data_IF_322138966187
#
_entry.id   IF_322138966187
#
_cell.length_a   1.000
_cell.length_b   1.000
_cell.length_c   1.000
_cell.angle_alpha   90.00
_cell.angle_beta   90.00
_cell.angle_gamma   90.00
#
_symmetry.space_group_name_H-M   'P 1'
#
loop_
_entity.id
_entity.type
_entity.pdbx_description
1 polymer ?
#
# COMPACT_ATOMS: atom_id res chain seq x y z
N UNK A 1 -24.23 25.91 -51.25
CA UNK A 1 -23.57 26.26 -52.53
C UNK A 1 -22.84 27.22 -52.02
N UNK A 2 -21.42 27.78 -51.83
CA UNK A 2 -20.92 28.75 -51.86
C UNK A 2 -20.80 29.73 -50.64
N UNK A 3 -19.27 29.68 -51.01
CA UNK A 3 -18.27 30.18 -49.85
C UNK A 3 -18.55 32.16 -50.05
N UNK A 4 -17.78 33.02 -48.59
CA UNK A 4 -16.83 33.99 -48.52
C UNK A 4 -17.63 35.14 -48.47
N UNK A 5 -16.90 35.98 -47.29
CA UNK A 5 -16.09 36.03 -46.56
C UNK A 5 -15.45 37.75 -46.29
N UNK A 6 -14.66 37.93 -45.10
CA UNK A 6 -13.91 38.88 -44.45
C UNK A 6 -14.94 40.63 -43.97
N UNK A 7 -15.58 40.65 -43.04
CA UNK A 7 -14.49 41.97 -42.24
C UNK A 7 -14.63 42.87 -43.02
N UNK A 8 -15.22 44.41 -42.17
CA UNK A 8 -14.76 44.76 -40.60
C UNK A 8 -15.82 46.08 -40.68
N UNK A 9 -15.61 46.90 -39.15
CA UNK A 9 -16.07 48.24 -38.55
C UNK A 9 -17.42 48.28 -38.64
N UNK A 10 -18.03 48.90 -37.06
CA UNK A 10 -17.56 49.67 -35.61
C UNK A 10 -18.42 49.82 -34.79
N UNK A 11 -17.70 50.07 -33.40
CA UNK A 11 -18.29 50.28 -32.27
C UNK A 11 -18.90 49.78 -31.22
N UNK A 12 -18.61 49.69 -29.91
CA UNK A 12 -19.14 50.37 -28.66
C UNK A 12 -18.37 49.38 -27.34
N UNK A 13 -17.79 50.34 -27.18
CA UNK A 13 -17.70 50.96 -25.11
C UNK A 13 -18.19 50.04 -24.31
N UNK A 14 -17.00 48.64 -23.59
CA UNK A 14 -17.52 48.50 -22.14
C UNK A 14 -16.49 48.09 -21.63
N UNK A 15 -14.69 48.28 -21.53
CA UNK A 15 -13.78 47.20 -20.68
C UNK A 15 -12.75 47.70 -20.19
N UNK A 16 -12.96 49.09 -20.08
CA UNK A 16 -11.81 50.09 -19.35
C UNK A 16 -12.19 50.12 -17.72
N UNK A 17 -12.87 49.41 -16.85
CA UNK A 17 -13.22 49.59 -15.65
C UNK A 17 -12.60 48.26 -14.69
N UNK A 18 -11.67 47.22 -15.30
CA UNK A 18 -11.61 46.32 -14.15
C UNK A 18 -9.82 46.02 -14.32
N UNK A 19 -9.69 46.98 -14.26
CA UNK A 19 -8.02 46.65 -14.55
C UNK A 19 -7.01 47.56 -13.05
N UNK A 20 -7.37 48.00 -12.02
CA UNK A 20 -6.65 49.17 -10.93
C UNK A 20 -7.26 48.49 -9.62
N UNK A 21 -7.45 47.23 -9.28
CA UNK A 21 -7.55 46.79 -7.65
C UNK A 21 -7.08 45.60 -7.24
N UNK A 22 -6.71 45.09 -8.01
CA UNK A 22 -5.13 43.84 -7.81
C UNK A 22 -4.35 43.89 -7.54
N UNK A 23 -3.23 44.79 -6.65
CA UNK A 23 -1.97 44.67 -7.01
C UNK A 23 -1.65 44.83 -5.11
N UNK A 24 -2.07 44.03 -4.13
CA UNK A 24 -1.49 43.68 -2.67
C UNK A 24 -1.56 42.39 -2.00
N UNK A 25 -1.43 41.31 -2.96
CA UNK A 25 -1.33 39.73 -2.33
C UNK A 25 -0.24 39.70 -2.40
N UNK A 26 0.24 40.18 -0.60
CA UNK A 26 1.50 39.43 -0.15
C UNK A 26 2.01 37.74 -0.99
N UNK A 27 3.21 38.18 -1.32
CA UNK A 27 4.01 36.37 -2.47
C UNK A 27 4.73 36.06 -0.73
N UNK A 28 3.16 34.78 -0.64
CA UNK A 28 3.79 33.84 0.24
C UNK A 28 5.11 32.92 -0.17
N UNK A 29 6.27 33.56 0.68
CA UNK A 29 7.56 32.78 -0.13
C UNK A 29 6.74 31.03 -0.16
N UNK A 30 6.94 30.67 -1.14
CA UNK A 30 6.87 29.29 -1.37
C UNK A 30 8.12 28.37 -0.78
N UNK A 31 8.22 27.84 0.30
CA UNK A 31 8.79 26.93 0.69
C UNK A 31 9.00 25.58 -0.05
N UNK A 32 10.02 26.43 -0.83
CA UNK A 32 10.95 24.70 -0.94
C UNK A 32 11.19 23.48 -0.40
N UNK A 33 9.53 22.97 -0.27
CA UNK A 33 10.34 21.25 0.41
C UNK A 33 11.27 20.78 -0.20
N UNK A 34 12.22 20.88 0.59
CA UNK A 34 13.64 20.17 0.36
C UNK A 34 13.15 18.41 0.57
N UNK A 35 13.89 17.70 -0.09
CA UNK A 35 13.52 16.07 -0.01
C UNK A 35 15.21 15.80 1.07
N UNK A 36 14.77 15.12 1.84
CA UNK A 36 16.49 14.36 2.12
C UNK A 36 16.14 12.93 2.63
N UNK A 37 17.40 12.63 2.77
CA UNK A 37 17.55 10.84 3.26
C UNK A 37 18.51 10.71 4.09
N UNK A 38 18.07 10.34 5.65
CA UNK A 38 19.01 10.08 6.52
C UNK A 38 18.93 9.03 7.36
N UNK A 39 19.67 8.95 8.11
CA UNK A 39 20.46 7.26 8.47
C UNK A 39 20.39 7.57 9.70
N UNK A 40 19.87 6.92 11.14
CA UNK A 40 19.91 6.78 12.43
C UNK A 40 20.00 5.52 12.37
N UNK A 41 20.94 5.09 13.15
CA UNK A 41 21.28 3.54 13.59
C UNK A 41 21.46 2.09 12.28
N UNK A 42 20.15 1.41 12.23
CA UNK A 42 19.81 0.11 10.99
C UNK A 42 18.21 1.10 10.83
N UNK A 43 18.13 2.81 10.80
CA UNK A 43 16.55 3.02 9.97
C UNK A 43 17.35 4.24 9.40
N UNK A 44 16.91 3.83 8.14
CA UNK A 44 16.54 5.53 7.15
C UNK A 44 15.77 5.85 6.94
N UNK A 45 14.84 7.12 7.11
CA UNK A 45 14.14 7.93 6.90
C UNK A 45 14.55 8.58 5.82
N UNK A 46 13.62 8.86 4.61
CA UNK A 46 13.43 9.70 3.60
C UNK A 46 12.00 10.45 3.57
N UNK A 47 12.13 12.14 3.40
CA UNK A 47 11.13 12.82 3.00
C UNK A 47 11.03 13.71 2.26
N UNK A 48 9.94 13.58 0.91
CA UNK A 48 9.68 14.33 0.41
C UNK A 48 10.55 13.80 -1.34
N UNK A 49 11.36 13.28 -1.02
CA UNK A 49 12.80 12.05 -1.64
C UNK A 49 12.67 10.88 -1.77
N UNK A 50 12.33 10.00 -2.42
CA UNK A 50 13.05 8.32 -2.76
C UNK A 50 14.70 8.43 -2.73
N UNK A 51 15.07 7.44 -2.30
CA UNK A 51 16.45 7.59 -1.95
C UNK A 51 17.59 6.89 -3.08
N UNK A 52 18.22 7.37 -3.27
CA UNK A 52 19.40 7.70 -4.54
C UNK A 52 20.38 6.13 -4.57
N UNK A 53 20.32 5.54 -5.62
CA UNK A 53 20.98 4.27 -4.90
C UNK A 53 22.53 4.88 -5.07
N UNK A 54 23.29 5.63 -4.82
CA UNK A 54 24.14 6.46 -4.22
C UNK A 54 24.29 6.67 -2.87
N UNK A 55 23.09 7.22 -2.91
CA UNK A 55 23.19 6.71 -0.77
C UNK A 55 22.79 5.99 -0.38
N UNK A 56 22.50 4.83 -1.09
CA UNK A 56 22.04 3.04 -0.75
C UNK A 56 23.50 2.74 -0.64
N UNK A 57 24.11 3.15 -1.59
CA UNK A 57 25.46 2.35 -1.46
C UNK A 57 26.70 2.95 -0.84
N UNK A 58 26.64 4.10 -0.14
CA UNK A 58 27.14 4.23 0.69
C UNK A 58 27.22 3.25 1.80
N UNK A 59 26.12 2.71 2.44
CA UNK A 59 25.64 2.20 3.75
C UNK A 59 25.71 0.44 3.44
N UNK A 60 25.84 -0.25 4.22
CA UNK A 60 26.23 -1.24 4.97
C UNK A 60 25.52 -1.93 5.98
N UNK A 61 25.29 -3.38 5.72
CA UNK A 61 24.11 -3.69 6.46
C UNK A 61 22.42 -3.59 6.15
N UNK A 62 21.59 -4.15 7.29
CA UNK A 62 20.64 -4.16 7.29
C UNK A 62 19.50 -3.10 7.65
N UNK A 63 18.61 -2.51 6.75
CA UNK A 63 17.62 -1.25 7.28
C UNK A 63 16.70 -1.55 7.51
N UNK A 64 15.61 -1.12 7.93
CA UNK A 64 14.30 -0.40 7.99
C UNK A 64 14.56 0.57 7.06
N UNK A 65 13.53 0.96 6.05
CA UNK A 65 13.62 2.72 5.32
C UNK A 65 11.99 2.63 5.52
N UNK A 66 11.86 3.72 5.65
CA UNK A 66 10.87 4.69 5.72
C UNK A 66 10.44 5.56 4.78
N UNK A 67 9.53 5.21 4.04
CA UNK A 67 9.62 6.86 2.69
C UNK A 67 8.26 7.29 3.35
N UNK A 68 8.45 9.19 3.38
CA UNK A 68 7.58 9.87 3.30
C UNK A 68 6.97 10.87 2.15
N UNK A 69 5.87 10.79 1.94
CA UNK A 69 5.51 12.37 1.25
C UNK A 69 5.97 12.31 -0.17
N UNK A 70 6.68 11.12 -1.04
CA UNK A 70 7.28 11.24 -1.90
C UNK A 70 5.85 10.88 -3.33
N UNK A 71 6.40 11.60 -4.31
CA UNK A 71 5.39 10.72 -5.71
C UNK A 71 6.16 10.29 -6.41
N UNK A 72 6.38 9.35 -6.93
CA UNK A 72 7.15 8.25 -7.51
C UNK A 72 6.44 7.22 -8.71
N UNK A 73 7.36 6.68 -9.76
CA UNK A 73 7.15 5.75 -10.39
C UNK A 73 8.52 4.80 -9.85
N UNK A 74 8.16 3.55 -9.50
CA UNK A 74 9.35 2.47 -9.09
C UNK A 74 10.13 2.44 -9.92
N UNK A 75 11.25 2.43 -10.24
CA UNK A 75 12.10 1.72 -11.13
C UNK A 75 12.47 0.80 -11.16
N UNK A 76 12.97 -0.10 -11.04
CA UNK A 76 14.43 -0.97 -11.23
C UNK A 76 15.71 -0.64 -11.41
N UNK A 77 15.21 0.15 -13.07
CA UNK A 77 16.97 0.72 -13.34
C UNK A 77 17.96 0.94 -12.52
N UNK A 78 17.69 1.95 -11.67
CA UNK A 78 18.24 2.80 -10.81
C UNK A 78 19.18 1.69 -9.22
N UNK A 79 18.50 0.53 -9.28
CA UNK A 79 18.83 0.02 -8.75
C UNK A 79 19.71 -1.84 -9.06
N UNK A 80 19.25 -1.72 -10.24
CA UNK A 80 19.46 -3.42 -10.33
C UNK A 80 21.19 -3.88 -9.51
N UNK A 81 22.04 -2.96 -9.67
CA UNK A 81 23.55 -3.27 -9.87
C UNK A 81 24.37 -2.59 -8.40
N UNK A 82 23.19 -1.98 -7.40
CA UNK A 82 23.58 -1.11 -6.00
C UNK A 82 23.86 -2.60 -5.14
N UNK A 83 24.85 -2.33 -3.90
CA UNK A 83 25.81 -2.87 -3.32
C UNK A 83 25.63 -2.90 -2.21
N UNK A 84 25.45 -1.70 -1.85
CA UNK A 84 25.28 -1.37 -0.10
C UNK A 84 23.85 -2.15 0.82
N UNK A 85 22.73 -1.22 1.10
CA UNK A 85 22.16 -1.23 2.23
C UNK A 85 21.40 -3.17 2.18
N UNK A 86 20.75 -3.43 2.60
CA UNK A 86 19.63 -4.62 2.44
C UNK A 86 18.71 -4.11 3.11
N UNK A 87 17.71 -3.61 2.43
CA UNK A 87 16.14 -3.35 3.04
C UNK A 87 15.55 -4.41 3.47
N UNK A 88 15.32 -4.55 4.91
CA UNK A 88 14.71 -5.76 5.21
C UNK A 88 12.82 -5.45 5.79
N UNK A 89 12.85 -3.78 5.59
CA UNK A 89 11.32 -3.76 5.69
C UNK A 89 11.17 -2.26 5.33
N UNK A 90 10.38 -2.39 4.80
CA UNK A 90 10.07 -1.42 3.63
C UNK A 90 8.48 -0.46 4.22
N UNK A 91 8.73 0.44 4.83
CA UNK A 91 7.74 1.45 5.12
C UNK A 91 7.26 2.74 3.44
N UNK A 92 6.45 2.83 3.06
CA UNK A 92 5.85 4.12 2.82
C UNK A 92 4.84 4.36 3.15
N UNK A 93 4.69 5.86 3.14
CA UNK A 93 3.41 6.65 4.18
C UNK A 93 2.83 7.80 3.31
N UNK A 94 1.77 7.91 3.20
CA UNK A 94 1.47 9.64 2.76
C UNK A 94 1.82 9.99 1.29
N UNK A 95 2.18 9.05 0.45
CA UNK A 95 2.94 9.15 -0.98
C UNK A 95 2.03 8.72 -1.87
N UNK A 96 2.51 9.43 -2.92
CA UNK A 96 1.68 8.90 -4.86
C UNK A 96 2.76 7.66 -5.45
N UNK A 97 1.96 6.93 -5.84
CA UNK A 97 2.58 5.67 -6.40
C UNK A 97 2.10 5.76 -7.99
N UNK A 98 2.86 6.06 -8.94
CA UNK A 98 2.04 5.80 -10.30
C UNK A 98 2.00 4.32 -10.88
N UNK A 99 3.09 4.14 -10.67
CA UNK A 99 3.62 2.32 -11.13
C UNK A 99 4.69 1.60 -10.39
N UNK A 100 5.26 0.37 -10.38
CA UNK A 100 5.64 -0.24 -9.98
C UNK A 100 5.89 -1.59 -11.34
N UNK A 101 7.57 -1.58 -11.08
CA UNK A 101 8.20 -2.18 -12.15
C UNK A 101 8.20 -3.53 -11.58
N UNK A 102 8.23 -4.71 -12.71
CA UNK A 102 8.24 -6.10 -12.31
C UNK A 102 9.59 -6.47 -10.83
N UNK A 103 9.24 -7.19 -10.16
CA UNK A 103 10.57 -7.63 -8.90
C UNK A 103 11.07 -6.32 -8.62
N UNK A 104 10.45 -5.06 -8.29
CA UNK A 104 10.77 -3.85 -8.13
C UNK A 104 11.30 -3.86 -6.51
N UNK A 105 10.16 -4.54 -5.56
CA UNK A 105 10.68 -4.77 -4.05
C UNK A 105 11.65 -5.80 -4.08
N UNK A 106 11.42 -6.92 -4.76
CA UNK A 106 12.90 -7.88 -4.45
C UNK A 106 14.47 -7.39 -4.87
N UNK A 107 14.40 -6.59 -5.94
CA UNK A 107 15.29 -6.44 -6.30
C UNK A 107 16.20 -4.80 -5.68
N UNK A 108 15.34 -4.18 -5.74
CA UNK A 108 15.06 -2.54 -3.89
C UNK A 108 15.55 -3.36 -2.96
N UNK A 109 14.84 -4.57 -2.29
CA UNK A 109 15.87 -5.07 -1.56
C UNK A 109 16.38 -5.84 -1.29
N UNK A 110 18.04 -5.97 -2.71
CA UNK A 110 18.61 -7.36 -2.76
C UNK A 110 18.36 -8.11 -1.91
N UNK A 111 16.67 -8.84 -2.55
CA UNK A 111 16.34 -9.75 -1.89
C UNK A 111 16.71 -10.60 -0.46
N UNK A 112 15.70 -8.80 0.34
CA UNK A 112 16.29 -9.30 1.92
C UNK A 112 14.82 -8.64 2.06
N UNK A 113 13.90 -8.19 1.67
CA UNK A 113 12.64 -7.63 1.68
C UNK A 113 11.70 -9.09 3.29
N UNK A 114 11.52 -8.78 4.30
CA UNK A 114 10.66 -9.40 5.32
C UNK A 114 9.43 -8.56 5.78
N UNK A 115 9.60 -7.39 5.47
CA UNK A 115 8.48 -6.59 6.21
C UNK A 115 8.08 -5.43 4.59
N UNK A 116 6.78 -5.63 4.20
CA UNK A 116 6.17 -4.55 3.33
C UNK A 116 4.51 -3.81 4.00
N UNK A 117 4.91 -2.15 4.02
CA UNK A 117 3.52 -1.64 4.89
C UNK A 117 3.58 -0.31 3.65
N UNK A 118 2.48 -0.02 3.28
CA UNK A 118 2.03 0.85 2.42
C UNK A 118 1.02 1.55 3.34
N UNK A 119 1.13 2.86 3.43
CA UNK A 119 0.02 3.39 4.09
C UNK A 119 -0.50 4.91 4.05
N UNK A 120 -1.79 4.91 3.65
CA UNK A 120 -2.31 6.31 2.74
C UNK A 120 -1.07 6.50 1.38
N UNK A 121 -1.51 5.51 0.52
CA UNK A 121 -0.30 5.58 -0.46
C UNK A 121 -1.61 5.69 -1.45
N UNK A 122 -1.40 6.48 -2.55
CA UNK A 122 -2.23 6.62 -3.50
C UNK A 122 -1.91 6.22 -4.26
N UNK A 123 -2.45 6.64 -6.38
CA UNK A 123 -2.20 6.70 -7.20
C UNK A 123 -2.46 5.30 -8.02
N UNK A 124 -1.99 4.80 -9.29
CA UNK A 124 -2.45 3.36 -9.85
C UNK A 124 -1.29 2.74 -9.55
N UNK A 125 -0.74 2.35 -8.61
CA UNK A 125 -0.05 1.15 -8.28
C UNK A 125 -0.64 0.05 -8.42
N UNK A 126 -0.07 -1.49 -8.53
CA UNK A 126 -0.60 -2.39 -8.23
C UNK A 126 0.50 -3.31 -7.66
N UNK A 127 -0.46 -4.12 -6.54
CA UNK A 127 0.45 -5.03 -6.07
C UNK A 127 0.16 -6.65 -6.75
N UNK A 128 0.33 -6.49 -7.83
CA UNK A 128 0.43 -8.17 -8.57
C UNK A 128 1.33 -8.81 -8.41
N UNK A 129 0.93 -10.02 -9.24
CA UNK A 129 2.16 -11.12 -8.96
C UNK A 129 3.63 -10.87 -9.82
N UNK A 130 3.43 -9.59 -10.92
CA UNK A 130 4.88 -8.77 -11.26
C UNK A 130 5.44 -7.91 -10.65
N UNK A 131 4.76 -7.23 -9.85
CA UNK A 131 5.16 -6.11 -8.78
C UNK A 131 6.22 -7.07 -7.70
N UNK A 132 5.11 -8.17 -7.13
CA UNK A 132 5.38 -9.15 -5.77
C UNK A 132 6.59 -10.20 -6.26
N UNK A 133 6.73 -10.37 -7.41
CA UNK A 133 7.57 -11.36 -7.73
C UNK A 133 9.27 -11.26 -7.10
N UNK A 134 9.72 -12.65 -6.57
CA UNK A 134 10.90 -12.79 -5.68
C UNK A 134 10.50 -12.78 -4.69
N UNK A 135 9.45 -12.13 -3.87
CA UNK A 135 9.46 -12.40 -2.41
C UNK A 135 8.76 -13.36 -1.51
N UNK A 136 7.79 -14.24 -1.98
CA UNK A 136 8.01 -15.40 -2.05
C UNK A 136 7.86 -15.90 -0.75
N UNK A 137 9.59 -16.20 -0.78
CA UNK A 137 10.26 -17.35 0.20
C UNK A 137 11.18 -16.46 1.42
N UNK A 138 10.83 -15.15 1.86
CA UNK A 138 10.99 -14.02 2.29
C UNK A 138 10.41 -13.35 3.31
N UNK A 139 9.12 -12.50 2.20
CA UNK A 139 8.01 -11.61 2.84
C UNK A 139 7.20 -12.11 3.54
N UNK A 140 6.89 -12.00 5.21
CA UNK A 140 6.54 -12.83 6.23
C UNK A 140 5.55 -11.53 6.97
N UNK A 141 5.40 -10.13 6.61
CA UNK A 141 4.46 -9.04 6.82
C UNK A 141 4.13 -8.09 5.34
N UNK A 142 2.76 -8.19 5.18
CA UNK A 142 2.16 -7.36 4.16
C UNK A 142 1.39 -6.33 5.16
N UNK A 143 1.44 -5.28 5.40
CA UNK A 143 0.45 -4.25 5.63
C UNK A 143 0.33 -3.25 4.33
N UNK A 144 -1.31 -3.13 4.43
CA UNK A 144 -1.49 -2.13 2.99
C UNK A 144 -3.11 -1.39 4.01
N UNK A 145 -2.91 -0.14 4.40
CA UNK A 145 -3.70 0.63 4.94
C UNK A 145 -3.81 2.02 3.99
N UNK A 146 -5.20 2.32 4.47
CA UNK A 146 -5.90 3.47 3.65
C UNK A 146 -5.52 3.37 2.10
N UNK A 147 -5.79 2.69 1.09
CA UNK A 147 -5.80 2.82 -0.31
C UNK A 147 -6.84 1.47 -0.55
N UNK A 148 -7.56 2.10 -1.78
CA UNK A 148 -8.51 0.42 -2.39
C UNK A 148 -7.79 0.12 -3.31
N UNK A 149 -7.78 -1.21 -2.98
CA UNK A 149 -7.13 -2.41 -3.42
C UNK A 149 -8.16 -3.04 -4.40
N UNK A 150 -7.97 -3.08 -5.78
CA UNK A 150 -9.12 -3.70 -7.00
C UNK A 150 -9.35 -5.26 -6.43
N UNK A 151 -8.31 -5.94 -6.04
CA UNK A 151 -8.32 -7.44 -5.72
C UNK A 151 -6.80 -7.94 -5.04
N UNK A 152 -7.02 -9.39 -4.68
CA UNK A 152 -5.28 -9.67 -3.65
C UNK A 152 -5.05 -11.32 -4.12
N UNK A 153 -5.45 -11.60 -5.27
CA UNK A 153 -5.88 -12.54 -5.45
C UNK A 153 -4.13 -13.29 -5.97
N UNK A 154 -3.16 -12.20 -6.36
CA UNK A 154 -1.74 -12.49 -5.91
C UNK A 154 -1.29 -12.45 -4.91
N UNK A 155 -1.82 -12.81 -3.96
CA UNK A 155 -0.97 -12.60 -2.93
C UNK A 155 -0.96 -13.94 -2.41
N UNK A 156 -1.25 -15.13 -2.74
CA UNK A 156 -1.08 -16.15 -2.70
C UNK A 156 0.17 -17.01 -3.26
N UNK A 157 1.05 -15.81 -3.83
CA UNK A 157 2.29 -16.00 -4.09
C UNK A 157 3.48 -16.29 -3.02
N UNK A 158 2.56 -15.61 -1.77
CA UNK A 158 3.70 -15.25 -0.83
C UNK A 158 3.76 -16.18 0.09
N UNK A 159 4.39 -17.28 -0.19
CA UNK A 159 3.92 -18.71 0.83
C UNK A 159 4.72 -18.62 1.82
N UNK A 160 5.39 -17.34 2.39
CA UNK A 160 6.20 -17.37 4.17
C UNK A 160 5.54 -16.21 4.74
N UNK A 161 4.29 -15.61 3.89
CA UNK A 161 3.12 -14.92 4.92
C UNK A 161 2.89 -15.34 5.88
N UNK A 162 3.15 -14.51 6.83
CA UNK A 162 2.31 -15.17 8.26
C UNK A 162 1.49 -14.05 8.72
N UNK A 163 1.95 -13.04 8.04
CA UNK A 163 0.90 -11.32 9.14
C UNK A 163 0.28 -11.06 8.01
N UNK A 164 -0.80 -10.62 7.73
CA UNK A 164 -1.96 -9.70 6.45
C UNK A 164 -2.53 -8.39 7.40
N UNK A 165 -2.15 -7.84 7.02
CA UNK A 165 -3.27 -6.48 7.29
C UNK A 165 -3.79 -5.86 6.75
N UNK A 166 -4.87 -5.61 5.85
CA UNK A 166 -5.35 -4.83 4.99
C UNK A 166 -6.74 -4.11 5.51
N UNK A 167 -6.41 -2.99 6.24
CA UNK A 167 -7.23 -1.88 7.18
C UNK A 167 -7.57 -1.00 6.30
N UNK A 168 -9.12 -0.56 5.69
CA UNK A 168 -9.63 0.44 5.23
C UNK A 168 -8.70 0.29 3.28
N UNK A 169 -8.96 -0.72 3.02
CA UNK A 169 -8.45 -1.08 1.88
C UNK A 169 -9.89 -1.09 1.11
N UNK A 170 -11.30 -1.05 1.15
CA UNK A 170 -12.55 -0.78 0.86
C UNK A 170 -12.56 -2.44 0.17
N UNK A 171 -11.86 -3.20 0.45
CA UNK A 171 -12.23 -4.71 -0.14
C UNK A 171 -14.08 -5.05 0.02
N UNK A 172 -14.82 -5.52 -0.68
CA UNK A 172 -15.98 -6.17 -1.15
C UNK A 172 -16.13 -7.81 -1.07
N UNK A 173 -15.23 -8.45 -1.72
CA UNK A 173 -15.34 -9.55 -1.75
C UNK A 173 -13.84 -10.22 -1.26
N UNK A 174 -13.57 -11.31 -0.80
CA UNK A 174 -12.13 -12.44 -0.88
C UNK A 174 -12.30 -12.86 -1.83
N UNK A 175 -10.91 -13.40 -2.60
CA UNK A 175 -10.80 -13.84 -3.75
C UNK A 175 -11.01 -15.80 -3.18
N UNK A 176 -11.63 -17.08 -4.36
CA UNK A 176 -11.72 -17.82 -3.82
C UNK A 176 -10.38 -18.48 -3.47
N UNK A 177 -9.02 -18.39 -3.71
CA UNK A 177 -8.01 -18.72 -3.34
C UNK A 177 -7.50 -17.93 -2.34
N UNK A 178 -8.49 -16.73 -1.49
CA UNK A 178 -7.70 -16.40 -0.09
C UNK A 178 -7.82 -17.36 0.76
N UNK A 179 -8.06 -18.84 1.03
CA UNK A 179 -8.71 -19.71 1.46
C UNK A 179 -6.57 -20.79 1.71
N UNK A 180 -6.49 -20.49 0.90
CA UNK A 180 -4.62 -21.11 0.75
C UNK A 180 -3.90 -19.77 1.56
N UNK A 181 -3.63 -18.71 1.76
CA UNK A 181 -3.17 -17.97 2.53
C UNK A 181 -3.75 -18.66 4.18
N UNK A 182 -4.78 -18.56 4.49
CA UNK A 182 -5.07 -18.51 6.03
C UNK A 182 -3.76 -20.19 6.08
N UNK A 183 -3.47 -20.68 5.25
CA UNK A 183 -3.04 -22.64 5.88
C UNK A 183 -1.46 -21.95 6.70
N UNK A 184 -1.23 -21.02 6.69
CA UNK A 184 0.33 -20.41 7.00
C UNK A 184 -0.01 -19.25 7.84
N UNK A 185 -1.20 -18.06 7.92
CA UNK A 185 -1.18 -16.75 7.86
C UNK A 185 -1.39 -17.18 9.93
N UNK A 186 -0.84 -16.38 11.03
CA UNK A 186 -1.10 -16.61 11.97
C UNK A 186 -1.69 -15.00 13.00
N UNK A 187 -1.71 -13.93 12.19
CA UNK A 187 -2.30 -12.62 12.44
C UNK A 187 -2.75 -11.92 11.27
N UNK A 188 -4.15 -11.87 11.50
CA UNK A 188 -4.90 -11.25 10.40
C UNK A 188 -5.91 -9.75 10.60
N UNK A 189 -5.53 -9.01 10.05
CA UNK A 189 -6.72 -7.89 10.13
C UNK A 189 -7.25 -7.20 8.77
N UNK A 190 -8.48 -7.84 8.86
CA UNK A 190 -9.30 -7.17 7.10
C UNK A 190 -10.06 -6.27 7.61
N UNK A 191 -9.99 -5.68 8.98
CA UNK A 191 -11.25 -4.20 9.57
C UNK A 191 -11.27 -3.42 8.58
N UNK A 192 -12.32 -2.79 9.03
CA UNK A 192 -12.46 -1.20 8.28
C UNK A 192 -12.75 -1.21 6.31
N UNK A 193 -12.95 -3.03 6.17
CA UNK A 193 -13.56 -3.15 4.76
C UNK A 193 -15.31 -3.22 4.77
N UNK A 194 -15.63 -3.63 3.50
CA UNK A 194 -17.19 -3.95 3.33
C UNK A 194 -17.03 -5.49 2.59
N UNK A 195 -16.13 -6.45 2.94
CA UNK A 195 -16.28 -7.90 3.09
C UNK A 195 -18.00 -8.17 3.79
N UNK A 196 -18.41 -9.41 2.91
CA UNK A 196 -19.95 -9.70 3.01
C UNK A 196 -19.30 -11.17 3.19
N UNK A 197 -18.45 -11.70 3.17
CA UNK A 197 -18.89 -13.28 3.17
C UNK A 197 -16.76 -13.94 3.55
N UNK A 198 -16.62 -14.47 4.27
CA UNK A 198 -14.80 -14.99 4.57
C UNK A 198 -14.78 -16.85 4.71
N UNK A 199 -14.02 -17.47 4.16
CA UNK A 199 -13.96 -18.81 4.12
C UNK A 199 -13.92 -18.82 5.76
N UNK A 200 -15.28 -19.15 6.79
CA UNK A 200 -15.70 -19.25 7.30
C UNK A 200 -14.78 -20.54 8.07
N UNK A 201 -15.37 -21.74 7.23
CA UNK A 201 -14.93 -23.02 7.73
C UNK A 201 -13.09 -22.87 7.50
N UNK A 202 -12.45 -22.60 6.87
CA UNK A 202 -10.90 -22.59 6.52
C UNK A 202 -10.44 -21.51 8.16
N UNK A 203 -10.57 -20.90 8.35
CA UNK A 203 -10.69 -20.28 9.20
C UNK A 203 -10.54 -20.77 10.87
N UNK A 204 -11.81 -21.30 10.92
CA UNK A 204 -12.02 -22.08 11.70
C UNK A 204 -11.20 -23.10 12.21
N UNK A 205 -10.81 -23.92 11.23
CA UNK A 205 -10.08 -25.11 10.62
C UNK A 205 -8.31 -24.80 11.43
N UNK A 206 -7.87 -23.37 10.85
CA UNK A 206 -7.08 -22.89 10.85
C UNK A 206 -7.12 -22.30 12.89
N UNK A 207 -8.04 -22.21 12.82
CA UNK A 207 -7.89 -21.13 14.57
C UNK A 207 -7.84 -22.53 15.24
N UNK A 208 -8.62 -23.71 15.13
CA UNK A 208 -8.40 -24.53 15.77
C UNK A 208 -7.25 -25.28 16.11
N UNK A 209 -6.04 -25.02 15.19
CA UNK A 209 -4.38 -25.19 15.41
C UNK A 209 -3.85 -24.61 16.04
N UNK A 210 -3.89 -23.67 16.82
CA UNK A 210 -3.43 -23.38 18.00
C UNK A 210 -2.31 -22.33 17.76
N UNK A 211 -2.25 -22.44 15.96
CA UNK A 211 -0.88 -21.08 15.34
C UNK A 211 -1.89 -19.69 15.12
N UNK A 212 -3.42 -19.35 15.22
CA UNK A 212 -3.28 -18.20 15.20
C UNK A 212 -3.36 -17.39 16.45
N UNK A 213 -2.37 -16.13 15.96
CA UNK A 213 -1.93 -15.06 17.30
C UNK A 213 -3.23 -14.19 16.94
N UNK A 214 -3.61 -13.82 16.09
CA UNK A 214 -4.75 -12.31 16.43
C UNK A 214 -5.70 -12.49 15.16
N UNK A 215 -6.69 -12.16 15.56
CA UNK A 215 -8.10 -12.01 14.13
C UNK A 215 -8.76 -10.70 14.51
N UNK A 216 -8.51 -9.89 13.75
CA UNK A 216 -9.06 -8.16 13.21
C UNK A 216 -10.06 -8.32 11.95
N UNK A 217 -11.38 -8.29 12.50
CA UNK A 217 -12.34 -8.68 11.32
C UNK A 217 -13.32 -7.49 11.18
N UNK A 218 -13.47 -6.68 12.44
CA UNK A 218 -14.68 -5.68 12.93
C UNK A 218 -14.82 -4.47 11.78
N UNK A 219 -15.99 -3.85 11.80
CA UNK A 219 -16.71 -2.98 10.77
C UNK A 219 -16.65 -3.38 9.53
N UNK A 220 -16.78 -4.29 9.33
CA UNK A 220 -16.97 -5.02 8.17
C UNK A 220 -18.52 -5.60 7.79
N UNK A 221 -19.39 -5.76 6.44
CA UNK A 221 -20.55 -5.72 6.46
C UNK A 221 -20.68 -7.02 6.10
N UNK A 222 -20.80 -8.10 7.31
CA UNK A 222 -20.36 -9.62 7.33
C UNK A 222 -22.07 -10.26 7.25
N UNK A 223 -22.43 -11.32 6.21
CA UNK A 223 -23.56 -11.83 6.54
C UNK A 223 -23.85 -12.60 7.51
N UNK A 224 -24.74 -12.36 8.34
CA UNK A 224 -24.83 -13.09 9.29
C UNK A 224 -26.02 -14.56 9.54
N UNK A 225 -25.52 -15.51 8.35
CA UNK A 225 -26.02 -16.43 8.14
C UNK A 225 -25.65 -17.84 8.89
N UNK A 226 -25.92 -19.03 8.50
CA UNK A 226 -25.41 -20.46 8.63
C UNK A 226 -23.93 -20.77 8.52
N UNK A 227 -23.48 -19.76 7.20
CA UNK A 227 -21.96 -20.01 7.23
C UNK A 227 -21.23 -19.78 8.18
N UNK A 228 -21.77 -19.11 9.35
CA UNK A 228 -20.79 -18.83 10.80
C UNK A 228 -20.54 -19.98 11.37
N UNK A 229 -21.18 -20.87 11.29
CA UNK A 229 -21.54 -22.05 12.48
C UNK A 229 -20.16 -22.64 12.59
N UNK A 230 -19.18 -22.81 11.66
CA UNK A 230 -17.84 -23.26 11.86
C UNK A 230 -16.83 -22.71 13.20
N UNK A 231 -17.32 -21.18 13.55
CA UNK A 231 -16.73 -20.17 14.32
C UNK A 231 -17.57 -20.44 15.65
N UNK A 232 -18.77 -20.64 15.82
CA UNK A 232 -19.91 -20.44 17.03
C UNK A 232 -19.17 -22.34 17.53
N UNK A 233 -18.74 -23.21 16.68
CA UNK A 233 -18.59 -24.65 16.98
C UNK A 233 -17.17 -24.99 17.42
N UNK A 234 -16.03 -23.49 17.64
CA UNK A 234 -14.94 -23.90 18.20
C UNK A 234 -14.86 -24.16 19.69
N UNK A 235 -13.57 -24.62 19.77
CA UNK A 235 -13.64 -25.17 21.36
C UNK A 235 -13.61 -23.84 22.29
N UNK A 236 -13.12 -24.23 23.28
CA UNK A 236 -13.31 -23.17 24.61
C UNK A 236 -11.75 -22.38 24.32
N UNK A 237 -11.04 -23.29 23.91
CA UNK A 237 -9.16 -22.62 24.04
C UNK A 237 -9.09 -22.19 22.49
N UNK A 238 -9.57 -22.26 21.44
CA UNK A 238 -9.62 -21.43 20.33
C UNK A 238 -10.21 -19.79 20.51
N UNK A 239 -11.36 -20.11 21.50
CA UNK A 239 -12.08 -18.74 21.46
C UNK A 239 -11.86 -17.63 22.74
N UNK A 240 -10.19 -18.27 23.26
CA UNK A 240 -9.45 -17.47 23.78
C UNK A 240 -8.09 -16.62 22.79
N UNK A 241 -8.47 -16.94 21.08
CA UNK A 241 -8.19 -15.97 20.29
C UNK A 241 -8.94 -15.16 20.23
N UNK A 242 -8.29 -13.76 20.56
CA UNK A 242 -9.53 -12.70 20.39
C UNK A 242 -10.02 -12.12 18.92
N UNK A 243 -10.75 -12.38 19.20
CA UNK A 243 -12.14 -12.21 18.11
C UNK A 243 -12.70 -10.86 18.05
N UNK A 244 -11.92 -9.82 17.24
CA UNK A 244 -12.84 -8.76 16.91
C UNK A 244 -13.48 -8.93 15.89
N UNK A 245 -14.80 -9.32 15.69
CA UNK A 245 -15.50 -9.47 14.75
C UNK A 245 -17.03 -8.13 14.87
N UNK A 246 -16.72 -7.34 15.66
CA UNK A 246 -18.14 -6.50 15.38
C UNK A 246 -16.66 -4.94 15.57
#
# INVERSE_FOLDING_TARGET
MSFSSVLFIETSSSITCLLLLFLTLHSIPIQFVHGSCETAQSVIICTNEFPSSSFLNNLTGKYELIIRSVQAKLDIKSFEKYQGAQIRRLQIERSTIYSIEPKFFNIFSRNSLERLSLSNVDGSYRLDAQSLAGLSEKLNTLRINDHTLENIDDFVILNKLTRLYLVRTHLTQLPENFKQLLTHLEDINLSENFLTSMPWKALADRVQNDQFLKIQLGKNLWNCDCSLKPLIELKPEAKEIRFMIF
#
